data_IF_471612590907
#
_entry.id   IF_471612590907
#
_cell.length_a   1.000
_cell.length_b   1.000
_cell.length_c   1.000
_cell.angle_alpha   90.00
_cell.angle_beta   90.00
_cell.angle_gamma   90.00
#
_symmetry.space_group_name_H-M   'P 1'
#
loop_
_entity.id
_entity.type
_entity.pdbx_description
1 polymer ?
#
# COMPACT_ATOMS: atom_id res chain seq x y z
N UNK A 1 -2.85 12.06 36.07
CA UNK A 1 -4.02 13.42 36.13
C UNK A 1 -3.95 12.81 34.15
N UNK A 2 -5.33 13.58 33.53
CA UNK A 2 -5.58 13.58 32.50
C UNK A 2 -4.46 14.13 31.51
N UNK A 3 -3.92 15.55 31.90
CA UNK A 3 -3.29 16.03 30.83
C UNK A 3 -2.29 15.55 31.08
N UNK A 4 -1.23 14.62 31.69
CA UNK A 4 -0.25 14.12 31.03
C UNK A 4 -0.34 12.95 30.58
N UNK A 5 -1.27 11.97 30.67
CA UNK A 5 -2.23 11.29 29.48
C UNK A 5 -1.88 12.17 27.82
N UNK A 6 -2.76 13.21 28.15
CA UNK A 6 -2.47 13.76 26.64
C UNK A 6 -1.29 14.07 25.88
N UNK A 7 -1.06 14.39 26.91
CA UNK A 7 0.68 14.72 26.65
C UNK A 7 1.77 13.38 25.99
N UNK A 8 1.62 12.46 26.65
CA UNK A 8 2.17 11.19 25.96
C UNK A 8 1.68 10.92 25.09
N UNK A 9 -0.23 11.20 24.35
CA UNK A 9 -0.72 10.52 23.45
C UNK A 9 -0.62 11.82 22.03
N UNK A 10 -0.23 12.49 22.72
CA UNK A 10 -0.33 14.18 21.64
C UNK A 10 0.67 13.77 20.29
N UNK A 11 2.02 13.05 20.10
CA UNK A 11 2.55 12.73 19.72
C UNK A 11 2.30 11.09 18.60
N UNK A 12 1.32 10.10 19.39
CA UNK A 12 0.91 9.24 18.92
C UNK A 12 -0.17 9.73 17.69
N UNK A 13 -0.94 10.81 18.37
CA UNK A 13 -2.34 11.11 17.89
C UNK A 13 -2.15 11.99 16.34
N UNK A 14 -0.57 12.83 16.67
CA UNK A 14 -0.13 13.36 15.61
C UNK A 14 0.27 12.87 14.17
N UNK A 15 0.56 11.13 14.62
CA UNK A 15 1.13 10.33 13.81
C UNK A 15 -0.29 9.37 13.22
N UNK A 16 -1.16 9.49 13.90
CA UNK A 16 -2.25 8.58 13.37
C UNK A 16 -3.20 9.30 12.95
N UNK A 17 -3.25 10.50 12.74
CA UNK A 17 -3.85 11.98 11.83
C UNK A 17 -3.21 11.95 11.27
N UNK A 18 -1.71 12.00 10.55
CA UNK A 18 -1.26 11.72 9.46
C UNK A 18 -1.76 10.78 8.21
N UNK A 19 -1.91 9.52 8.78
CA UNK A 19 -2.15 8.22 8.33
C UNK A 19 -3.67 8.18 7.99
N UNK A 20 -5.04 9.39 8.51
CA UNK A 20 -5.93 9.60 7.95
C UNK A 20 -6.28 10.59 6.61
N UNK A 21 -5.14 11.27 6.86
CA UNK A 21 -5.10 12.43 5.66
C UNK A 21 -4.97 11.60 4.52
N UNK A 22 -4.20 10.60 4.09
CA UNK A 22 -3.82 9.59 3.09
C UNK A 22 -4.94 9.08 2.88
N UNK A 23 -6.12 8.35 3.81
CA UNK A 23 -7.34 8.08 3.32
C UNK A 23 -8.41 8.86 2.88
N UNK A 24 -8.34 9.82 3.58
CA UNK A 24 -9.15 10.81 2.83
C UNK A 24 -8.71 11.64 1.48
N UNK A 25 -7.26 11.62 1.04
CA UNK A 25 -7.14 12.00 -0.17
C UNK A 25 -7.55 11.10 -0.97
N UNK A 26 -7.53 9.44 -0.63
CA UNK A 26 -8.40 8.46 -1.76
C UNK A 26 -9.59 8.64 -1.69
N UNK A 27 -10.33 8.92 -0.78
CA UNK A 27 -11.92 8.89 -1.03
C UNK A 27 -12.00 10.31 -1.97
N UNK A 28 -11.49 11.45 -1.61
CA UNK A 28 -11.12 12.36 -2.29
C UNK A 28 -11.50 12.10 -4.10
N UNK A 29 -9.97 11.60 -4.47
CA UNK A 29 -9.73 11.26 -5.74
C UNK A 29 -10.57 9.81 -6.26
N UNK A 30 -11.64 9.29 -4.85
CA UNK A 30 -12.47 7.92 -5.78
C UNK A 30 -13.34 9.04 -6.02
N UNK A 31 -14.01 9.82 -5.22
CA UNK A 31 -15.36 10.88 -5.50
C UNK A 31 -15.35 11.58 -6.61
N UNK A 32 -13.76 12.27 -6.89
CA UNK A 32 -13.62 13.13 -8.13
C UNK A 32 -13.69 12.12 -9.47
N UNK A 33 -12.72 11.40 -9.48
CA UNK A 33 -12.55 10.73 -10.56
C UNK A 33 -13.27 9.59 -10.84
N UNK A 34 -14.42 9.06 -10.32
CA UNK A 34 -14.77 7.45 -10.72
C UNK A 34 -16.29 7.90 -11.38
N UNK A 35 -16.90 7.13 -12.51
CA UNK A 35 -18.23 7.63 -13.30
C UNK A 35 -18.86 6.73 -12.22
N UNK A 36 -19.60 7.26 -11.31
CA UNK A 36 -20.79 6.06 -10.97
C UNK A 36 -22.21 6.11 -11.67
N UNK A 37 -22.78 5.25 -12.03
CA UNK A 37 -23.95 5.11 -13.13
C UNK A 37 -25.25 6.52 -12.76
N UNK A 38 -25.18 6.93 -11.47
CA UNK A 38 -25.83 8.17 -11.47
C UNK A 38 -25.40 9.26 -12.30
N UNK A 39 -23.70 9.45 -12.28
CA UNK A 39 -23.01 10.93 -12.20
C UNK A 39 -22.01 10.67 -13.39
N UNK A 40 -21.94 10.35 -14.51
CA UNK A 40 -21.34 9.81 -15.58
C UNK A 40 -20.19 11.55 -16.22
N UNK A 41 -20.34 12.47 -15.73
CA UNK A 41 -20.00 13.82 -15.69
C UNK A 41 -19.40 14.50 -14.83
N UNK A 42 -18.33 15.19 -15.00
CA UNK A 42 -18.31 16.31 -13.34
C UNK A 42 -18.06 17.82 -14.14
N UNK A 43 -19.10 18.79 -13.46
CA UNK A 43 -19.14 19.72 -14.37
C UNK A 43 -17.72 21.00 -12.92
N UNK A 44 -16.64 21.02 -14.14
CA UNK A 44 -15.68 21.69 -13.40
C UNK A 44 -15.81 23.24 -14.20
N UNK A 45 -15.98 24.64 -13.34
CA UNK A 45 -16.26 25.69 -14.63
C UNK A 45 -17.22 25.60 -15.22
N UNK A 46 -18.28 25.14 -15.12
CA UNK A 46 -19.16 25.06 -16.31
C UNK A 46 -19.25 24.36 -17.36
N UNK A 47 -18.19 23.97 -17.56
CA UNK A 47 -17.87 23.02 -18.64
C UNK A 47 -17.54 21.33 -18.12
N UNK A 48 -18.53 20.32 -18.87
CA UNK A 48 -19.03 18.74 -18.53
C UNK A 48 -17.40 18.37 -19.11
N UNK A 49 -16.93 17.77 -17.99
CA UNK A 49 -15.69 16.81 -18.44
C UNK A 49 -16.53 15.56 -18.36
N UNK A 50 -16.12 14.48 -19.40
CA UNK A 50 -16.34 12.88 -18.72
C UNK A 50 -15.39 12.55 -18.15
N UNK A 51 -15.87 11.41 -16.66
CA UNK A 51 -15.10 11.10 -15.87
C UNK A 51 -14.08 10.16 -16.43
N UNK A 52 -12.98 10.23 -16.34
CA UNK A 52 -11.92 8.67 -16.87
C UNK A 52 -11.90 7.50 -16.37
N UNK A 53 -12.18 7.06 -15.32
CA UNK A 53 -12.36 5.72 -14.65
C UNK A 53 -13.73 5.48 -14.91
N UNK A 54 -13.99 4.34 -15.67
CA UNK A 54 -15.07 3.45 -15.51
C UNK A 54 -15.46 3.04 -14.24
N UNK A 55 -17.05 2.78 -14.18
CA UNK A 55 -17.56 2.34 -12.98
C UNK A 55 -16.84 0.36 -12.61
N UNK A 56 -16.51 0.26 -11.00
CA UNK A 56 -15.74 -0.87 -10.70
C UNK A 56 -14.68 -1.24 -10.84
N UNK A 57 -13.96 0.06 -11.45
CA UNK A 57 -12.43 0.32 -11.78
C UNK A 57 -11.85 0.16 -10.18
N UNK A 58 -12.71 1.18 -9.09
CA UNK A 58 -11.50 1.85 -7.60
C UNK A 58 -11.78 0.24 -6.80
N UNK A 59 -13.20 -0.41 -7.50
CA UNK A 59 -13.55 -1.53 -6.48
C UNK A 59 -12.23 -2.69 -6.80
N UNK A 60 -12.33 -2.93 -7.93
CA UNK A 60 -10.95 -4.16 -8.58
C UNK A 60 -9.66 -2.92 -7.97
N UNK A 61 -9.16 -2.10 -8.20
CA UNK A 61 -7.77 -1.17 -7.53
C UNK A 61 -7.80 -1.66 -6.24
N UNK A 62 -8.71 -1.12 -4.95
CA UNK A 62 -8.82 -1.51 -3.73
C UNK A 62 -8.47 -2.79 -3.26
N UNK A 63 -9.08 -3.51 -4.17
CA UNK A 63 -8.93 -5.20 -3.55
C UNK A 63 -7.36 -6.05 -4.32
N UNK A 64 -6.71 -5.51 -5.58
CA UNK A 64 -5.61 -5.72 -5.60
C UNK A 64 -4.54 -4.57 -4.36
N UNK A 65 -5.00 -3.53 -4.59
CA UNK A 65 -4.01 -2.94 -3.35
C UNK A 65 -4.07 -3.39 -2.12
N UNK A 66 -5.36 -4.07 -1.57
CA UNK A 66 -5.47 -4.72 -0.34
C UNK A 66 -4.59 -5.96 -0.27
N UNK A 67 -4.60 -6.89 -0.95
CA UNK A 67 -3.57 -7.86 -1.38
C UNK A 67 -1.89 -7.46 -1.87
N UNK A 68 -2.01 -6.43 -2.10
CA UNK A 68 -0.63 -6.64 -2.42
C UNK A 68 -0.37 -5.54 -0.76
N UNK A 69 -0.99 -5.04 -0.03
CA UNK A 69 -0.11 -4.22 1.17
C UNK A 69 -0.38 -5.38 2.63
N UNK A 70 -0.98 -6.52 2.13
CA UNK A 70 -0.72 -8.03 3.11
C UNK A 70 0.86 -8.24 3.42
N UNK A 71 1.37 -8.82 2.39
CA UNK A 71 2.52 -9.34 2.52
C UNK A 71 3.55 -8.14 2.81
N UNK A 72 3.69 -7.37 1.98
CA UNK A 72 4.46 -6.03 2.05
C UNK A 72 4.43 -5.42 3.34
N UNK A 73 3.51 -5.59 4.51
CA UNK A 73 2.78 -4.46 5.75
C UNK A 73 3.66 -5.48 6.46
N UNK A 74 3.55 -6.97 6.34
CA UNK A 74 4.48 -8.03 6.95
C UNK A 74 5.75 -7.83 7.20
N UNK A 75 6.21 -7.81 6.24
CA UNK A 75 7.89 -8.38 5.58
C UNK A 75 8.52 -7.03 6.14
N UNK A 76 7.64 -5.82 5.46
CA UNK A 76 8.50 -4.18 6.06
C UNK A 76 8.77 -3.81 7.30
N UNK A 77 8.00 -4.37 8.07
CA UNK A 77 7.29 -4.30 9.72
C UNK A 77 8.60 -5.14 10.04
N UNK A 78 8.04 -6.21 9.37
CA UNK A 78 9.32 -7.56 10.38
C UNK A 78 11.18 -6.80 9.85
N UNK A 79 11.15 -6.58 8.98
CA UNK A 79 12.68 -6.44 9.02
C UNK A 79 12.99 -4.67 9.30
N UNK A 80 11.90 -4.25 9.56
CA UNK A 80 12.56 -2.21 10.28
C UNK A 80 12.47 -2.80 12.18
N UNK A 81 11.90 -3.78 12.46
CA UNK A 81 11.97 -4.04 13.88
C UNK A 81 13.29 -4.10 14.28
N UNK A 82 13.41 -5.24 13.44
CA UNK A 82 14.86 -6.15 13.37
C UNK A 82 16.28 -5.24 12.98
N UNK A 83 16.39 -4.62 11.95
CA UNK A 83 17.49 -4.03 11.49
C UNK A 83 17.28 -2.40 12.66
N UNK A 84 16.03 -1.78 12.86
CA UNK A 84 16.68 -0.43 13.19
C UNK A 84 17.37 -0.61 14.93
N UNK A 85 16.96 -1.51 15.75
CA UNK A 85 18.36 -1.53 16.83
C UNK A 85 19.54 -1.68 16.11
N UNK A 86 19.68 -2.40 15.40
CA UNK A 86 21.33 -2.75 14.70
C UNK A 86 21.77 -1.39 14.50
N UNK A 87 21.49 -0.22 13.47
CA UNK A 87 21.67 0.46 13.35
C UNK A 87 21.75 1.46 14.06
N UNK A 88 20.89 1.72 15.05
CA UNK A 88 21.22 2.73 16.12
C UNK A 88 22.02 2.38 16.72
N UNK A 89 22.37 1.13 17.18
CA UNK A 89 23.54 0.57 18.09
C UNK A 89 24.96 1.36 17.04
N UNK A 90 25.26 1.05 16.11
CA UNK A 90 26.54 1.52 15.32
C UNK A 90 26.24 3.06 15.27
N UNK A 91 25.13 3.47 15.04
CA UNK A 91 25.07 5.21 15.03
C UNK A 91 25.74 5.88 16.26
N UNK A 92 25.06 5.17 17.56
CA UNK A 92 25.36 5.73 18.93
C UNK A 92 27.12 5.56 18.84
N UNK A 93 27.84 4.76 18.53
CA UNK A 93 29.11 4.68 18.84
C UNK A 93 30.17 5.24 17.49
N UNK A 94 29.71 5.61 16.76
CA UNK A 94 30.13 6.22 15.57
C UNK A 94 31.15 5.24 14.55
N UNK A 95 30.25 3.95 14.60
CA UNK A 95 30.90 2.86 13.81
C UNK A 95 30.21 2.68 12.60
N UNK A 96 30.70 3.67 11.55
CA UNK A 96 30.49 4.12 10.24
C UNK A 96 30.59 2.80 9.62
N UNK A 97 31.93 2.21 9.18
CA UNK A 97 32.00 0.77 9.25
C UNK A 97 30.88 0.06 8.89
N UNK A 98 30.85 -1.07 10.07
CA UNK A 98 29.04 -1.60 10.32
C UNK A 98 28.34 -0.83 10.22
N UNK A 99 27.94 0.32 10.00
CA UNK A 99 26.50 0.91 9.89
C UNK A 99 26.48 0.92 8.31
N UNK A 100 27.19 0.58 7.57
CA UNK A 100 27.09 0.49 5.87
C UNK A 100 26.60 -0.42 5.67
N UNK A 101 27.47 -1.86 6.09
CA UNK A 101 27.19 -2.98 5.92
C UNK A 101 26.29 -3.34 6.37
N UNK A 102 25.66 -3.50 7.67
CA UNK A 102 24.13 -3.45 8.23
C UNK A 102 23.26 -2.82 7.51
N UNK A 103 23.14 -1.56 6.61
CA UNK A 103 22.50 -1.30 5.71
C UNK A 103 22.19 -1.77 4.26
N UNK A 104 23.62 -2.02 4.10
CA UNK A 104 23.88 -2.75 2.66
C UNK A 104 23.25 -4.01 3.07
N UNK A 105 23.23 -4.75 3.49
CA UNK A 105 22.36 -5.90 4.53
C UNK A 105 21.21 -6.12 3.97
N UNK A 106 20.84 -5.52 4.59
CA UNK A 106 19.32 -4.79 4.78
C UNK A 106 18.82 -4.79 3.56
N UNK A 107 19.32 -3.80 2.85
CA UNK A 107 18.92 -3.31 1.17
C UNK A 107 18.78 -4.39 0.36
N UNK A 108 19.71 -5.29 0.60
CA UNK A 108 20.20 -6.52 -0.21
C UNK A 108 18.81 -7.78 0.29
N UNK A 109 18.62 -7.74 1.71
CA UNK A 109 17.03 -8.30 2.10
C UNK A 109 15.85 -8.01 1.57
N UNK A 110 15.48 -6.76 2.12
CA UNK A 110 14.49 -5.99 1.48
C UNK A 110 14.19 -6.28 -0.28
N UNK A 111 15.49 -6.31 -1.52
CA UNK A 111 15.39 -6.70 -2.50
C UNK A 111 14.89 -8.03 -2.93
N UNK A 112 15.32 -8.68 -2.06
CA UNK A 112 15.12 -10.75 -2.07
C UNK A 112 13.65 -10.33 -1.65
N UNK A 113 13.27 -10.12 -0.56
CA UNK A 113 12.04 -10.34 -0.23
C UNK A 113 10.81 -10.02 -0.97
N UNK A 114 11.47 -8.32 -1.99
CA UNK A 114 10.34 -7.79 -2.66
C UNK A 114 10.24 -8.73 -4.07
N UNK A 115 11.33 -9.52 -4.13
CA UNK A 115 11.63 -10.46 -5.47
C UNK A 115 10.49 -12.18 -5.40
N UNK A 116 10.94 -12.20 -3.88
CA UNK A 116 9.99 -13.12 -3.49
C UNK A 116 8.57 -13.04 -2.94
N UNK A 117 8.14 -12.15 -2.93
CA UNK A 117 6.57 -11.36 -2.74
C UNK A 117 6.24 -11.21 -4.03
N UNK A 118 6.81 -10.45 -4.64
CA UNK A 118 6.45 -10.28 -6.49
C UNK A 118 5.99 -11.70 -6.89
N UNK A 119 6.77 -12.48 -7.32
CA UNK A 119 6.60 -14.25 -7.52
C UNK A 119 5.50 -14.72 -6.76
N UNK A 120 5.31 -14.46 -5.28
CA UNK A 120 4.11 -15.20 -4.41
C UNK A 120 3.21 -14.47 -5.25
N UNK A 121 2.89 -13.18 -5.32
CA UNK A 121 1.63 -12.37 -5.83
C UNK A 121 1.24 -12.90 -7.32
N UNK A 122 1.91 -12.88 -8.10
CA UNK A 122 1.91 -13.71 -9.46
C UNK A 122 1.34 -14.75 -9.67
N UNK A 123 1.91 -15.61 -8.75
CA UNK A 123 1.43 -17.03 -8.56
C UNK A 123 0.06 -17.37 -7.73
N UNK A 124 -0.21 -16.91 -6.97
CA UNK A 124 -0.97 -17.27 -6.28
C UNK A 124 -2.30 -16.17 -5.83
N UNK A 125 -1.48 -14.96 -6.60
CA UNK A 125 -2.64 -13.68 -6.53
C UNK A 125 -4.04 -13.99 -6.76
N UNK A 126 -3.62 -14.59 -8.00
CA UNK A 126 -5.69 -15.12 -8.50
C UNK A 126 -6.34 -15.76 -7.85
N UNK A 127 -6.17 -17.19 -7.31
CA UNK A 127 -6.68 -17.86 -6.34
C UNK A 127 -7.28 -16.79 -4.95
N UNK A 128 -6.29 -16.24 -4.71
CA UNK A 128 -6.09 -15.54 -3.20
C UNK A 128 -6.92 -14.83 -3.42
N UNK A 129 -7.71 -14.17 -4.71
CA UNK A 129 -8.42 -12.70 -5.16
C UNK A 129 -9.76 -13.52 -5.15
N UNK A 130 -10.05 -14.29 -6.15
CA UNK A 130 -11.15 -15.35 -6.05
C UNK A 130 -11.78 -15.55 -4.88
N UNK A 131 -10.93 -16.36 -3.91
CA UNK A 131 -11.10 -16.94 -2.51
C UNK A 131 -11.74 -15.95 -1.79
N UNK A 132 -11.27 -14.54 -1.91
CA UNK A 132 -11.05 -13.32 -0.57
C UNK A 132 -12.51 -12.61 -1.38
N UNK A 133 -12.42 -12.10 -2.76
CA UNK A 133 -13.33 -11.48 -3.19
C UNK A 133 -14.54 -11.49 -4.02
N UNK A 134 -14.27 -13.08 -4.66
CA UNK A 134 -15.03 -13.82 -5.66
C UNK A 134 -16.50 -13.83 -4.95
N UNK A 135 -17.76 -12.86 -4.51
CA UNK A 135 -18.70 -13.27 -4.02
C UNK A 135 -20.06 -12.23 -4.14
N UNK A 136 -21.26 -12.60 -4.10
CA UNK A 136 -22.25 -11.48 -4.51
C UNK A 136 -21.88 -11.05 -6.05
N UNK A 137 -21.57 -9.57 -5.96
CA UNK A 137 -21.89 -8.94 -7.80
C UNK A 137 -20.67 -9.14 -7.88
N UNK A 138 -19.13 -9.24 -7.11
CA UNK A 138 -17.97 -9.63 -7.80
C UNK A 138 -17.93 -10.54 -8.52
N UNK A 139 -17.72 -11.12 -9.62
CA UNK A 139 -17.90 -12.48 -10.62
C UNK A 139 -16.59 -12.06 -11.21
N UNK A 140 -16.18 -13.77 -11.46
CA UNK A 140 -14.93 -14.19 -12.17
C UNK A 140 -14.51 -12.73 -13.26
N UNK A 141 -14.92 -12.37 -13.90
CA UNK A 141 -14.55 -11.51 -15.08
C UNK A 141 -13.79 -10.32 -14.28
N UNK A 142 -14.45 -9.62 -12.79
CA UNK A 142 -13.96 -8.94 -12.40
C UNK A 142 -12.34 -9.24 -11.42
N UNK A 143 -12.54 -10.23 -11.09
CA UNK A 143 -11.35 -11.43 -10.76
C UNK A 143 -9.73 -11.23 -11.64
N UNK A 144 -10.51 -11.77 -12.70
CA UNK A 144 -9.46 -11.47 -14.08
C UNK A 144 -8.97 -10.10 -14.03
N UNK A 145 -9.58 -8.81 -13.91
CA UNK A 145 -9.71 -7.32 -14.45
C UNK A 145 -8.55 -7.76 -13.08
N UNK A 146 -8.61 -7.66 -11.62
CA UNK A 146 -7.78 -7.35 -10.45
C UNK A 146 -6.36 -7.90 -10.85
N UNK A 147 -6.62 -9.49 -11.00
CA UNK A 147 -5.23 -10.04 -11.45
C UNK A 147 -4.20 -9.19 -12.27
N UNK A 148 -4.91 -8.65 -13.18
CA UNK A 148 -4.68 -7.72 -14.36
C UNK A 148 -3.61 -6.28 -13.54
N UNK A 149 -4.53 -5.79 -12.31
CA UNK A 149 -3.99 -4.56 -12.04
C UNK A 149 -2.60 -5.45 -10.99
N UNK A 150 -2.91 -6.50 -10.33
CA UNK A 150 -1.88 -7.15 -9.15
C UNK A 150 -0.82 -7.02 -10.28
N UNK A 151 -0.67 -7.92 -11.30
CA UNK A 151 0.72 -8.28 -11.79
C UNK A 151 1.41 -6.63 -11.97
N UNK A 152 0.78 -5.53 -12.37
CA UNK A 152 1.83 -4.72 -12.07
C UNK A 152 1.94 -3.80 -11.42
N UNK A 153 1.25 -4.22 -9.66
CA UNK A 153 1.93 -4.15 -8.45
C UNK A 153 2.81 -4.59 -8.76
N UNK A 154 2.73 -5.97 -8.72
CA UNK A 154 3.68 -6.84 -8.57
C UNK A 154 5.13 -6.83 -9.47
N UNK A 155 5.16 -5.94 -10.66
CA UNK A 155 6.00 -5.34 -11.04
C UNK A 155 6.65 -4.56 -10.82
N UNK A 156 5.77 -3.26 -9.61
CA UNK A 156 6.63 -2.15 -9.48
C UNK A 156 7.10 -2.85 -7.86
N UNK A 157 7.17 -3.42 -7.50
CA UNK A 157 7.57 -4.32 -6.00
C UNK A 157 9.07 -3.67 -5.98
N UNK A 158 9.58 -4.47 -6.68
CA UNK A 158 11.36 -4.78 -6.68
C UNK A 158 11.77 -2.95 -6.36
N UNK A 159 10.82 -2.23 -7.42
CA UNK A 159 11.51 -0.46 -7.41
C UNK A 159 11.16 0.29 -6.06
N UNK A 160 10.10 -0.36 -5.40
CA UNK A 160 9.91 0.10 -4.07
C UNK A 160 10.96 -0.28 -3.03
N UNK A 161 11.75 -1.27 -3.09
CA UNK A 161 12.42 -1.74 -1.87
C UNK A 161 14.12 -1.08 -2.41
N UNK A 162 14.37 -0.60 -3.00
CA UNK A 162 15.45 -0.18 -3.25
C UNK A 162 15.38 1.59 -2.64
#
# INVERSE_FOLDING_TARGET
>A
GVKSILKLMAPLLLGLGFLQLTSLFDYLAGWTLTATEHSPTFTLLGHVVERPLRSGVLVRLNAANTLYQFPMGVLALSLGVAVFPLLSRYAARGDWPNLRDALNRALRLSIMEGLATGVGLLTLGEPIIALIFQHGDFRAADTAATVHILRFYAMTLWAFCS
#
